data_IF_443721674455
#
_entry.id   IF_443721674455
#
_cell.length_a   1.000
_cell.length_b   1.000
_cell.length_c   1.000
_cell.angle_alpha   90.00
_cell.angle_beta   90.00
_cell.angle_gamma   90.00
#
_symmetry.space_group_name_H-M   'P 1'
#
loop_
_entity.id
_entity.type
_entity.pdbx_description
1 polymer ?
#
# COMPACT_ATOMS: atom_id res chain seq x y z
N UNK A 1 18.44 -4.41 6.24
CA UNK A 1 17.08 -4.98 6.06
C UNK A 1 16.96 -6.14 5.29
N UNK A 2 15.63 -6.91 4.58
CA UNK A 2 15.34 -7.66 4.21
C UNK A 2 14.30 -8.18 4.00
N UNK A 3 13.81 -9.53 3.11
CA UNK A 3 12.59 -9.65 2.31
C UNK A 3 11.49 -9.97 3.59
N UNK A 4 9.97 -9.75 3.18
CA UNK A 4 8.97 -9.25 4.33
C UNK A 4 8.01 -11.10 3.59
N UNK A 5 7.66 -11.72 4.65
CA UNK A 5 6.49 -12.53 4.46
C UNK A 5 5.19 -11.82 3.87
N UNK A 6 4.52 -12.66 2.75
CA UNK A 6 3.24 -12.07 1.86
C UNK A 6 3.25 -13.45 1.75
N UNK A 7 1.36 -13.22 1.41
CA UNK A 7 1.00 -14.75 1.01
C UNK A 7 1.57 -15.10 0.11
N UNK A 8 1.28 -16.79 -0.45
CA UNK A 8 1.65 -17.32 -1.77
C UNK A 8 1.15 -16.49 -3.03
N UNK A 9 2.80 -16.48 -3.88
CA UNK A 9 2.13 -15.49 -5.51
C UNK A 9 0.88 -14.37 -4.27
N UNK A 10 0.83 -13.81 -3.48
CA UNK A 10 0.29 -12.28 -2.92
C UNK A 10 -1.44 -12.84 -3.24
N UNK A 11 -2.00 -13.97 -3.75
CA UNK A 11 -3.46 -14.65 -3.36
C UNK A 11 -3.32 -15.03 -2.20
N UNK A 12 -4.35 -15.41 -1.93
CA UNK A 12 -5.27 -16.34 -0.47
C UNK A 12 -4.55 -15.58 1.10
N UNK A 13 -5.44 -16.66 1.86
CA UNK A 13 -4.88 -16.19 2.99
C UNK A 13 -5.67 -16.82 3.70
N UNK A 14 -4.70 -17.43 5.02
CA UNK A 14 -3.73 -16.26 5.62
C UNK A 14 -1.81 -16.34 5.65
N UNK A 15 -1.63 -16.01 5.99
CA UNK A 15 0.24 -16.09 5.82
C UNK A 15 0.44 -16.30 7.44
N UNK A 16 1.64 -16.91 7.85
CA UNK A 16 2.27 -17.08 8.68
C UNK A 16 2.75 -15.97 9.66
N UNK A 17 2.69 -15.02 9.11
CA UNK A 17 2.47 -13.71 10.06
C UNK A 17 1.47 -13.28 10.76
N UNK A 18 1.88 -13.18 12.02
CA UNK A 18 0.86 -13.07 13.31
C UNK A 18 0.42 -11.64 13.73
N UNK A 19 -0.76 -11.41 13.82
CA UNK A 19 -0.86 -9.71 14.18
C UNK A 19 0.21 -9.37 15.40
N UNK A 20 0.61 -8.17 15.70
CA UNK A 20 0.99 -7.89 16.30
C UNK A 20 -0.05 -7.06 17.80
N UNK A 21 -1.22 -6.73 17.41
CA UNK A 21 -2.55 -6.27 18.12
C UNK A 21 -2.96 -7.63 19.07
N UNK A 22 -3.33 -8.70 18.33
CA UNK A 22 -3.65 -9.68 18.54
C UNK A 22 -3.19 -10.66 17.98
N UNK A 23 -2.58 -11.70 18.64
CA UNK A 23 -1.99 -13.09 18.06
C UNK A 23 -3.24 -14.09 17.73
N UNK A 24 -4.76 -13.92 17.78
CA UNK A 24 -5.56 -14.69 17.43
C UNK A 24 -6.13 -14.22 15.92
N UNK A 25 -5.98 -13.06 16.19
CA UNK A 25 -6.79 -12.01 14.87
C UNK A 25 -5.59 -12.52 13.38
N UNK A 26 -5.99 -12.17 12.49
CA UNK A 26 -5.50 -12.04 11.62
C UNK A 26 -4.58 -11.06 11.15
N UNK A 27 -3.22 -10.42 10.46
CA UNK A 27 -3.02 -9.06 10.28
C UNK A 27 -3.17 -9.17 8.79
N UNK A 28 -3.64 -9.24 8.20
CA UNK A 28 -4.43 -9.46 6.95
C UNK A 28 -3.29 -9.68 5.66
N UNK A 29 -3.49 -9.49 4.42
CA UNK A 29 -2.99 -10.12 3.21
C UNK A 29 -2.89 -9.18 1.87
N UNK A 30 -2.34 -9.47 1.08
CA UNK A 30 -1.52 -10.18 1.10
C UNK A 30 0.07 -9.75 1.74
N UNK A 31 0.53 -8.59 2.21
CA UNK A 31 1.75 -7.62 2.08
C UNK A 31 2.00 -7.83 3.92
N UNK A 32 1.71 -9.15 4.54
CA UNK A 32 1.23 -8.94 6.25
C UNK A 32 2.80 -8.59 6.64
N UNK A 33 3.42 -9.14 6.11
CA UNK A 33 5.17 -8.70 7.05
C UNK A 33 5.14 -7.28 6.56
N UNK A 34 5.06 -7.00 5.60
CA UNK A 34 5.63 -5.35 5.39
C UNK A 34 4.58 -4.86 6.61
N UNK A 35 3.09 -4.51 6.79
CA UNK A 35 2.65 -4.39 7.26
C UNK A 35 3.49 -4.51 8.82
N UNK A 36 3.09 -5.77 9.27
CA UNK A 36 3.58 -5.71 10.62
C UNK A 36 5.00 -5.26 11.12
N UNK A 37 5.52 -5.32 10.45
CA UNK A 37 7.14 -5.20 10.43
C UNK A 37 7.02 -3.63 10.64
N UNK A 38 6.62 -2.93 9.92
CA UNK A 38 6.31 -1.41 9.98
C UNK A 38 5.69 -1.16 11.32
N UNK A 39 4.58 -1.76 11.58
CA UNK A 39 3.82 -1.21 12.53
C UNK A 39 4.35 -1.34 13.85
N UNK A 40 5.39 -2.65 14.21
CA UNK A 40 6.16 -2.73 15.09
C UNK A 40 7.77 -1.90 15.22
N UNK A 41 7.56 -1.19 14.12
CA UNK A 41 8.98 -0.37 14.43
C UNK A 41 10.08 -1.10 14.18
N UNK A 42 10.11 -2.61 13.36
CA UNK A 42 11.18 -3.91 13.53
C UNK A 42 12.07 -2.61 12.06
N UNK A 43 11.08 -1.76 11.42
CA UNK A 43 11.52 -0.81 10.05
C UNK A 43 10.68 0.65 9.87
N UNK A 44 11.60 1.45 9.30
CA UNK A 44 10.98 2.50 9.87
C UNK A 44 9.90 2.26 8.38
N UNK A 45 9.87 2.29 7.66
CA UNK A 45 9.25 1.81 6.02
C UNK A 45 9.11 0.06 5.29
N UNK A 46 8.17 0.20 4.96
CA UNK A 46 8.14 -1.19 3.46
C UNK A 46 7.52 -0.77 2.69
N UNK A 47 7.80 -1.58 1.69
CA UNK A 47 7.21 -1.66 0.14
C UNK A 47 5.95 -2.77 0.16
N UNK A 48 5.09 -2.54 -0.08
CA UNK A 48 3.83 -3.61 -0.63
C UNK A 48 3.06 -3.89 -2.19
N UNK A 49 2.93 -4.37 -2.30
CA UNK A 49 2.04 -4.75 -4.06
C UNK A 49 0.48 -4.69 -3.11
N UNK A 50 -0.25 -4.11 -4.26
CA UNK A 50 -1.93 -4.38 -4.19
C UNK A 50 -2.30 -4.76 -5.59
N UNK A 51 -3.27 -5.43 -5.51
CA UNK A 51 -4.08 -6.12 -6.95
C UNK A 51 -5.58 -5.94 -6.47
N UNK A 52 -6.05 -6.21 -5.25
CA UNK A 52 -7.18 -6.24 -4.42
C UNK A 52 -7.16 -5.43 -3.13
N UNK A 53 -6.56 -5.02 -2.72
CA UNK A 53 -6.32 -4.92 -1.39
C UNK A 53 -4.93 -4.97 -0.50
N UNK A 54 -4.70 -5.71 -1.12
CA UNK A 54 -2.91 -6.39 -0.73
C UNK A 54 -2.56 -4.89 0.45
N UNK A 55 -2.10 -3.77 0.01
CA UNK A 55 -1.80 -2.58 0.77
C UNK A 55 -2.78 -2.49 1.91
N UNK A 56 -3.69 -1.89 1.28
CA UNK A 56 -4.83 -0.73 2.00
C UNK A 56 -4.96 -1.68 3.72
N UNK A 57 -6.04 -2.71 3.08
CA UNK A 57 -6.24 -3.90 4.04
C UNK A 57 -5.34 -4.21 4.90
N UNK A 58 -3.90 -4.92 4.98
CA UNK A 58 -2.66 -4.99 6.39
C UNK A 58 -2.75 -3.60 6.75
N UNK A 59 -2.51 -2.50 6.22
CA UNK A 59 -2.45 -1.29 6.84
C UNK A 59 -3.40 -0.96 7.83
N UNK A 60 -4.84 -1.65 7.46
CA UNK A 60 -5.42 -0.75 8.33
C UNK A 60 -5.28 -1.67 9.10
N UNK A 61 -5.64 -3.24 9.28
CA UNK A 61 -5.75 -4.35 10.76
C UNK A 61 -4.40 -4.33 11.29
N UNK A 62 -3.43 -3.12 10.73
CA UNK A 62 -2.44 -3.39 12.10
C UNK A 62 -2.33 -1.61 12.32
N UNK A 63 -3.10 -0.65 12.01
CA UNK A 63 -2.65 0.53 12.74
C UNK A 63 -2.07 1.39 11.77
N UNK A 64 -1.88 1.35 10.50
CA UNK A 64 -0.52 1.97 9.73
C UNK A 64 -0.78 2.65 8.64
N UNK A 65 -0.29 3.31 7.91
CA UNK A 65 -0.33 4.31 6.46
C UNK A 65 0.13 3.30 5.58
N UNK A 66 -1.23 2.93 4.62
CA UNK A 66 -1.03 1.94 3.60
C UNK A 66 -1.17 2.65 2.30
N UNK A 67 -0.21 3.63 0.90
CA UNK A 67 -0.99 3.97 -0.16
C UNK A 67 -0.27 3.28 -1.33
N UNK A 68 -1.60 2.78 -1.93
CA UNK A 68 -1.82 2.80 -2.98
C UNK A 68 -2.01 3.82 -4.34
N UNK A 69 -0.84 3.68 -4.93
CA UNK A 69 -0.45 5.14 -6.02
C UNK A 69 -1.64 4.71 -7.24
N UNK A 70 -1.78 5.65 -7.83
CA UNK A 70 -2.54 5.47 -9.32
C UNK A 70 -2.01 4.33 -9.90
N UNK A 71 -2.38 3.48 -10.78
CA UNK A 71 -1.65 2.51 -11.47
C UNK A 71 -0.78 3.25 -12.52
N UNK A 72 -0.06 2.66 -12.80
CA UNK A 72 1.23 2.84 -13.21
C UNK A 72 2.47 4.01 -13.06
N UNK A 73 1.92 4.43 -11.31
CA UNK A 73 2.92 5.82 -11.25
C UNK A 73 4.02 5.25 -10.32
N UNK A 74 4.40 3.59 -10.26
CA UNK A 74 5.12 3.26 -9.37
C UNK A 74 5.38 1.72 -10.60
N UNK A 75 6.49 1.75 -11.31
CA UNK A 75 7.21 0.93 -11.86
C UNK A 75 6.86 -0.70 -11.50
N UNK A 76 6.40 -1.40 -11.91
CA UNK A 76 5.88 -2.71 -11.56
C UNK A 76 7.08 -4.14 -12.18
N UNK A 77 8.28 -3.21 -12.72
CA UNK A 77 9.39 -3.80 -13.48
C UNK A 77 10.58 -4.79 -12.22
N UNK A 78 10.51 -6.05 -12.44
CA UNK A 78 10.76 -6.96 -11.55
C UNK A 78 9.86 -7.29 -10.51
N UNK A 79 8.97 -6.99 -10.54
CA UNK A 79 7.64 -7.65 -8.90
C UNK A 79 7.21 -8.91 -10.26
N UNK A 80 6.84 -10.02 -9.29
CA UNK A 80 6.31 -11.29 -9.90
C UNK A 80 4.92 -10.71 -10.07
N UNK A 81 4.09 -11.18 -11.07
CA UNK A 81 2.49 -10.36 -11.14
C UNK A 81 1.76 -11.69 -10.72
N UNK A 82 0.82 -10.83 -10.37
CA UNK A 82 -0.42 -11.41 -10.05
C UNK A 82 -1.35 -11.16 -11.00
N UNK A 83 -1.53 -10.04 -11.36
CA UNK A 83 -2.14 -9.40 -12.56
C UNK A 83 -2.21 -8.22 -13.14
N UNK A 84 -1.69 -7.99 -14.69
CA UNK A 84 -0.86 -6.85 -14.77
C UNK A 84 -1.81 -5.60 -15.15
N UNK A 85 -3.34 -6.05 -15.18
CA UNK A 85 -3.86 -4.51 -15.12
C UNK A 85 -4.65 -4.04 -14.02
N UNK A 86 -3.88 -4.87 -12.63
CA UNK A 86 -4.29 -4.33 -11.28
C UNK A 86 -3.06 -4.78 -10.47
N UNK A 87 -1.93 -5.09 -10.78
CA UNK A 87 -0.87 -4.67 -9.72
C UNK A 87 -0.48 -3.41 -9.50
N UNK A 88 -0.34 -2.92 -8.52
CA UNK A 88 -0.05 -1.59 -8.32
C UNK A 88 1.35 -1.57 -6.59
N UNK A 89 2.82 -1.18 -6.90
CA UNK A 89 3.18 -0.80 -5.62
C UNK A 89 3.54 0.27 -4.90
N UNK A 90 3.01 0.13 -3.79
CA UNK A 90 3.31 1.48 -3.00
C UNK A 90 4.10 1.17 -1.71
N UNK A 91 3.72 2.41 -0.83
CA UNK A 91 4.21 2.34 0.30
C UNK A 91 3.25 2.22 1.74
N UNK A 92 4.23 1.27 2.93
CA UNK A 92 3.67 1.25 3.96
C UNK A 92 4.46 1.87 4.80
N UNK A 93 3.92 2.77 5.63
CA UNK A 93 4.68 3.35 6.95
C UNK A 93 3.71 3.52 8.07
N UNK A 94 4.38 4.52 9.13
CA UNK A 94 3.96 4.89 10.53
C UNK A 94 3.12 5.80 9.90
N UNK A 95 3.74 6.30 9.29
CA UNK A 95 3.21 8.48 8.89
C UNK A 95 2.91 8.84 7.75
N UNK A 96 2.04 9.48 7.47
CA UNK A 96 1.51 9.99 5.71
C UNK A 96 2.73 11.04 5.24
N UNK A 97 3.82 11.57 6.10
CA UNK A 97 4.74 12.11 5.70
C UNK A 97 6.27 11.13 5.25
N UNK A 98 5.99 10.28 5.72
CA UNK A 98 7.18 8.59 5.53
C UNK A 98 6.33 8.36 3.91
N UNK A 99 5.09 7.74 4.09
CA UNK A 99 4.31 7.59 2.40
C UNK A 99 4.70 8.50 1.74
N UNK A 100 4.65 9.46 1.97
CA UNK A 100 4.94 10.63 0.74
C UNK A 100 6.57 10.54 0.31
N UNK A 101 7.41 11.10 1.42
CA UNK A 101 8.43 10.45 1.10
C UNK A 101 9.11 9.27 0.52
N UNK A 102 8.49 8.24 0.84
CA UNK A 102 8.69 7.32 -0.32
C UNK A 102 8.37 7.25 -1.40
N UNK A 103 6.88 7.68 -1.55
CA UNK A 103 6.60 8.05 -2.94
C UNK A 103 7.27 8.71 -3.86
N UNK A 104 8.27 10.01 -2.94
CA UNK A 104 8.91 11.00 -4.52
C UNK A 104 9.92 9.72 -4.32
N UNK A 105 10.54 8.65 -3.80
CA UNK A 105 11.68 8.35 -4.46
C UNK A 105 11.31 6.82 -5.38
N UNK A 106 9.88 6.30 -5.47
CA UNK A 106 9.14 5.30 -6.06
C UNK A 106 8.88 5.52 -7.26
N UNK A 107 8.18 6.86 -7.25
CA UNK A 107 7.40 7.38 -8.62
C UNK A 107 8.07 7.56 -9.67
N UNK A 108 7.97 7.25 -11.06
CA UNK A 108 8.31 7.86 -11.70
C UNK A 108 7.92 7.02 -13.17
N UNK A 109 8.62 7.65 -14.21
CA UNK A 109 8.08 6.86 -15.48
C UNK A 109 9.49 5.80 -15.56
N UNK A 110 9.10 4.50 -16.11
CA UNK A 110 10.14 3.35 -15.96
C UNK A 110 10.06 3.00 -17.64
N UNK A 111 10.81 2.71 -18.56
CA UNK A 111 10.78 2.31 -19.96
C UNK A 111 11.33 0.73 -20.18
N UNK A 112 10.80 0.01 -18.60
CA UNK A 112 10.69 -1.39 -18.73
C UNK A 112 9.54 -2.11 -18.22
N UNK A 113 8.65 -0.86 -17.81
CA UNK A 113 7.47 -1.33 -17.45
C UNK A 113 6.28 -0.57 -18.58
N UNK A 114 5.89 -1.36 -19.17
CA UNK A 114 5.08 -0.72 -20.37
C UNK A 114 3.67 -0.07 -19.87
N UNK A 115 3.13 -0.30 -18.90
CA UNK A 115 2.13 0.52 -18.22
C UNK A 115 2.63 1.11 -17.22
N UNK A 116 3.81 1.81 -17.37
CA UNK A 116 3.96 2.64 -16.63
C UNK A 116 4.25 4.34 -16.81
N UNK A 117 3.20 5.01 -15.95
CA UNK A 117 2.98 6.47 -17.03
C UNK A 117 3.98 7.44 -16.83
N UNK A 118 3.93 8.23 -18.23
CA UNK A 118 4.72 9.33 -18.68
C UNK A 118 4.74 10.32 -18.09
N UNK A 119 3.46 10.12 -17.09
CA UNK A 119 3.14 11.67 -16.33
C UNK A 119 4.18 11.84 -15.24
N UNK A 120 4.40 13.18 -15.60
CA UNK A 120 5.86 13.99 -14.56
C UNK A 120 5.17 13.57 -13.48
N UNK A 121 5.95 13.47 -12.39
CA UNK A 121 6.23 13.00 -10.27
C UNK A 121 5.78 14.30 -9.80
N UNK A 122 5.84 14.39 -9.05
CA UNK A 122 5.51 15.80 -8.38
C UNK A 122 6.64 15.42 -6.65
N UNK A 123 6.53 16.84 -6.16
CA UNK A 123 6.59 16.41 -4.70
C UNK A 123 5.53 16.41 -3.85
N UNK A 124 5.50 14.72 -3.62
CA UNK A 124 4.10 14.22 -2.70
C UNK A 124 4.38 14.72 -1.31
N UNK A 125 5.71 15.11 -0.65
CA UNK A 125 5.86 15.27 0.55
C UNK A 125 5.75 16.58 1.06
N UNK A 126 6.08 17.78 0.09
CA UNK A 126 5.75 19.35 -0.30
C UNK A 126 4.34 19.08 -0.74
N UNK A 127 3.78 18.41 -1.32
CA UNK A 127 2.05 18.84 -1.55
C UNK A 127 1.17 18.26 -0.03
N UNK A 128 2.15 16.73 0.28
CA UNK A 128 1.22 16.49 1.34
C UNK A 128 1.02 17.62 2.71
N UNK A 129 1.76 18.74 2.28
CA UNK A 129 2.42 19.66 3.96
C UNK A 129 1.58 20.93 3.38
N UNK A 130 1.50 21.01 1.84
CA UNK A 130 0.88 22.40 1.26
C UNK A 130 -0.73 22.41 1.43
N UNK A 131 -1.29 21.81 1.31
CA UNK A 131 -3.32 21.91 1.36
C UNK A 131 -3.35 23.01 2.84
N UNK A 132 -3.82 23.98 2.60
CA UNK A 132 -4.63 25.30 2.95
C UNK A 132 -5.80 24.75 3.30
N UNK A 133 -6.68 24.54 2.22
CA UNK A 133 -8.13 24.44 1.97
C UNK A 133 -8.65 22.83 2.38
N UNK A 134 -9.64 23.09 3.05
CA UNK A 134 -10.27 22.07 3.31
C UNK A 134 -11.07 21.42 1.67
N UNK A 135 -10.80 19.61 1.94
CA UNK A 135 -11.12 19.26 1.14
C UNK A 135 -12.73 18.71 1.23
N UNK A 136 -13.40 18.49 0.03
CA UNK A 136 -15.12 18.08 -0.24
C UNK A 136 -14.71 16.44 0.08
N UNK A 137 -15.59 16.13 1.10
CA UNK A 137 -15.78 14.74 1.09
C UNK A 137 -16.87 14.23 0.50
N UNK A 138 -17.11 13.47 -0.47
CA UNK A 138 -17.88 12.47 -0.72
C UNK A 138 -18.72 11.27 0.62
N UNK A 139 -19.49 10.66 0.28
CA UNK A 139 -19.78 9.08 0.89
C UNK A 139 -20.98 8.62 0.10
N UNK A 140 -20.24 7.51 0.17
CA UNK A 140 -20.62 6.38 -0.98
C UNK A 140 -21.92 5.63 -0.12
N UNK A 141 -22.79 6.14 -0.27
CA UNK A 141 -23.97 5.33 0.85
C UNK A 141 -24.26 3.82 0.38
N UNK A 142 -24.13 2.99 -1.35
CA UNK A 142 -24.21 1.81 -1.57
C UNK A 142 -23.28 1.31 -0.64
N UNK A 143 -22.16 1.31 -0.63
CA UNK A 143 -20.94 0.39 0.30
C UNK A 143 -21.33 0.31 1.80
N UNK A 144 -22.00 1.10 2.16
CA UNK A 144 -22.53 1.77 3.81
C UNK A 144 -23.61 1.05 4.29
N UNK A 145 -24.50 0.91 3.08
CA UNK A 145 -25.53 -0.02 3.49
C UNK A 145 -25.86 -1.18 2.76
N UNK A 146 -25.08 -2.18 2.44
CA UNK A 146 -24.86 -3.43 1.43
C UNK A 146 -24.81 -4.31 2.39
N UNK A 147 -25.60 -4.13 3.91
CA UNK A 147 -25.25 -5.09 4.51
C UNK A 147 -26.37 -5.28 5.51
N UNK A 148 -27.54 -4.55 5.62
CA UNK A 148 -28.85 -5.10 6.13
C UNK A 148 -30.11 -5.07 5.07
N UNK A 149 -30.40 -6.09 4.38
CA UNK A 149 -31.77 -6.58 4.08
C UNK A 149 -32.32 -8.37 4.30
#
# INVERSE_FOLDING_TARGET
>A
MGKTVTTEFACGDPAPTVSPWNAAHTPGGSSSGSAVGAAVGMFPAALGSQTGGSIVRPSSYNGIVGLKPTFGRVSRYGVYPVSESLDTMGPMTRSVADAALMLNALAGHDINDPDSSERATEDYLQASQSQRKPPRIGLVRAVLHGAVR
#
